data_IF_238309795056
#
_entry.id   IF_238309795056
#
_cell.length_a   1.000
_cell.length_b   1.000
_cell.length_c   1.000
_cell.angle_alpha   90.00
_cell.angle_beta   90.00
_cell.angle_gamma   90.00
#
_symmetry.space_group_name_H-M   'P 1'
#
loop_
_entity.id
_entity.type
_entity.pdbx_description
1 polymer ?
#
# COMPACT_ATOMS: atom_id res chain seq x y z
N UNK A 1 6.25 20.84 3.30
CA UNK A 1 5.70 20.60 2.37
C UNK A 1 5.15 18.73 3.08
N UNK A 2 5.92 17.94 3.22
CA UNK A 2 5.61 16.61 4.46
C UNK A 2 4.22 16.82 5.29
N UNK A 3 4.70 18.13 5.95
CA UNK A 3 2.96 18.65 6.65
C UNK A 3 1.56 18.32 6.10
N UNK A 4 1.62 19.21 4.63
CA UNK A 4 0.87 19.13 4.12
C UNK A 4 0.33 18.36 3.14
N UNK A 5 1.42 17.59 2.89
CA UNK A 5 1.05 15.95 2.64
C UNK A 5 0.45 15.11 3.53
N UNK A 6 0.86 14.91 4.60
CA UNK A 6 0.60 14.49 5.43
C UNK A 6 -1.15 14.37 6.26
N UNK A 7 -1.30 15.97 6.49
CA UNK A 7 -2.56 16.52 6.25
C UNK A 7 -3.90 16.33 5.14
N UNK A 8 -3.08 16.05 3.58
CA UNK A 8 -3.66 15.55 2.70
C UNK A 8 -4.29 13.86 2.63
N UNK A 9 -3.29 13.45 3.04
CA UNK A 9 -3.62 11.92 2.96
C UNK A 9 -4.50 11.59 4.58
N UNK A 10 -4.18 12.04 5.41
CA UNK A 10 -5.30 12.06 6.54
C UNK A 10 -6.89 12.40 6.25
N UNK A 11 -6.88 13.65 5.08
CA UNK A 11 -8.13 14.06 4.70
C UNK A 11 -8.78 12.93 3.68
N UNK A 12 -7.68 12.21 2.92
CA UNK A 12 -8.62 11.14 2.60
C UNK A 12 -8.84 10.29 3.06
N UNK A 13 -8.15 9.71 3.97
CA UNK A 13 -8.49 8.67 4.64
C UNK A 13 -10.19 9.05 5.40
N UNK A 14 -10.44 10.38 5.43
CA UNK A 14 -11.66 10.39 6.05
C UNK A 14 -12.77 10.25 4.90
N UNK A 15 -12.46 11.04 4.07
CA UNK A 15 -12.99 11.22 2.93
C UNK A 15 -13.68 10.09 2.52
N UNK A 16 -12.66 8.57 2.73
CA UNK A 16 -12.57 7.60 2.47
C UNK A 16 -13.83 6.90 3.17
N UNK A 17 -13.72 7.41 4.53
CA UNK A 17 -14.93 6.30 5.06
C UNK A 17 -14.13 5.84 6.54
N UNK A 18 -12.69 5.61 6.35
CA UNK A 18 -12.13 4.42 7.18
C UNK A 18 -12.37 4.98 9.22
N UNK A 19 -12.84 5.89 9.42
CA UNK A 19 -12.83 6.76 10.46
C UNK A 19 -14.35 5.68 10.89
N UNK A 20 -15.80 5.45 9.73
CA UNK A 20 -16.56 4.85 10.13
C UNK A 20 -16.29 3.16 9.96
N UNK A 21 -15.47 2.83 9.21
CA UNK A 21 -14.83 0.90 9.01
C UNK A 21 -14.42 0.92 10.55
N UNK A 22 -13.53 1.70 11.10
CA UNK A 22 -13.07 1.20 12.38
C UNK A 22 -13.65 1.73 13.68
N UNK A 23 -15.33 2.35 13.07
CA UNK A 23 -16.06 2.25 14.28
C UNK A 23 -15.66 3.29 15.35
N UNK A 24 -15.03 4.59 14.89
CA UNK A 24 -14.58 5.67 15.32
C UNK A 24 -15.49 6.73 14.67
N UNK A 25 -15.50 8.04 15.42
CA UNK A 25 -15.40 9.44 15.32
C UNK A 25 -14.36 9.88 14.22
N UNK A 26 -14.34 11.51 12.96
CA UNK A 26 -12.95 11.25 12.57
C UNK A 26 -12.42 11.85 13.40
N UNK A 27 -12.94 12.76 14.83
CA UNK A 27 -12.12 13.36 15.50
C UNK A 27 -10.97 12.57 16.36
N UNK A 28 -12.02 11.33 16.46
CA UNK A 28 -11.16 10.27 17.47
C UNK A 28 -10.09 9.25 16.37
N UNK A 29 -9.88 9.69 15.06
CA UNK A 29 -9.05 9.11 14.39
C UNK A 29 -8.33 10.19 13.85
N UNK A 30 -8.33 11.09 14.10
CA UNK A 30 -7.99 12.37 13.43
C UNK A 30 -6.62 12.07 14.85
N UNK A 31 -7.03 11.92 15.68
CA UNK A 31 -5.99 11.99 17.51
C UNK A 31 -5.48 10.52 17.26
N UNK A 32 -5.76 9.44 16.72
CA UNK A 32 -4.92 8.33 16.49
C UNK A 32 -3.82 9.09 15.81
N UNK A 33 -3.95 9.25 14.91
CA UNK A 33 -3.02 9.62 13.69
C UNK A 33 -2.16 10.35 13.49
N UNK A 34 -2.32 11.82 14.47
CA UNK A 34 -1.56 13.33 14.88
C UNK A 34 -0.21 12.72 15.05
N UNK A 35 0.04 11.37 16.23
CA UNK A 35 1.29 11.34 16.52
C UNK A 35 2.51 11.39 15.04
N UNK A 36 1.83 10.68 14.14
CA UNK A 36 2.66 9.83 12.92
C UNK A 36 3.27 10.96 12.11
N UNK A 37 2.49 12.59 12.55
CA UNK A 37 2.89 13.90 11.89
C UNK A 37 4.30 14.46 12.15
N UNK A 38 4.70 14.01 13.16
CA UNK A 38 6.42 14.46 13.35
C UNK A 38 7.04 13.59 12.44
N UNK A 39 6.68 12.44 12.15
CA UNK A 39 7.75 11.20 12.16
C UNK A 39 7.47 11.89 10.21
N UNK A 40 6.33 12.11 9.83
CA UNK A 40 5.84 12.56 8.48
C UNK A 40 7.24 14.01 8.02
N UNK A 41 7.03 14.78 9.11
CA UNK A 41 7.71 16.33 8.87
C UNK A 41 9.28 15.85 8.84
N UNK A 42 9.74 14.59 9.80
CA UNK A 42 11.44 14.53 10.19
C UNK A 42 12.09 13.94 8.45
N UNK A 43 11.10 13.11 7.98
CA UNK A 43 11.62 12.85 6.52
C UNK A 43 12.17 13.63 5.98
N UNK A 44 13.49 13.25 5.42
CA UNK A 44 14.41 14.23 3.77
C UNK A 44 13.59 14.53 3.23
N UNK A 45 13.26 15.74 2.66
CA UNK A 45 13.27 16.22 1.48
C UNK A 45 13.82 16.05 0.09
N UNK A 46 13.41 15.42 -0.62
CA UNK A 46 13.90 14.79 -1.97
C UNK A 46 13.54 15.68 -3.05
N UNK A 47 14.74 16.53 -3.25
CA UNK A 47 14.20 17.26 -3.95
C UNK A 47 13.92 16.77 -5.87
N UNK A 48 14.48 15.82 -6.36
CA UNK A 48 13.87 15.28 -7.73
C UNK A 48 13.49 14.11 -7.60
N UNK A 49 12.44 13.75 -6.86
CA UNK A 49 11.44 12.67 -7.33
C UNK A 49 10.55 12.96 -8.31
N UNK A 50 10.96 12.93 -9.45
CA UNK A 50 10.39 12.73 -10.46
C UNK A 50 10.21 11.15 -11.31
N UNK A 51 10.68 10.21 -10.59
CA UNK A 51 10.57 8.71 -10.56
C UNK A 51 9.39 8.19 -10.87
N UNK A 52 8.69 7.71 -11.91
CA UNK A 52 7.58 7.51 -12.06
C UNK A 52 7.50 6.50 -11.11
N UNK A 53 6.37 5.98 -10.43
CA UNK A 53 6.21 5.17 -9.33
C UNK A 53 6.64 5.23 -8.15
N UNK A 54 7.89 6.38 -7.80
CA UNK A 54 8.17 6.32 -6.21
C UNK A 54 7.10 7.11 -5.37
N UNK A 55 7.09 7.05 -4.34
CA UNK A 55 6.16 8.09 -2.89
C UNK A 55 6.60 8.51 -2.27
N UNK A 56 7.41 9.09 -1.61
CA UNK A 56 8.13 9.46 -0.32
C UNK A 56 7.42 9.17 0.60
N UNK A 57 6.21 9.14 1.31
CA UNK A 57 5.91 8.88 2.10
C UNK A 57 4.59 8.27 1.97
N UNK A 58 3.56 7.01 2.58
CA UNK A 58 1.71 6.99 2.49
C UNK A 58 1.92 5.98 4.26
N UNK A 59 0.51 7.02 4.88
CA UNK A 59 0.02 6.89 6.04
C UNK A 59 -0.87 5.67 5.64
N UNK A 60 -0.76 4.27 6.41
CA UNK A 60 -0.83 3.18 6.20
C UNK A 60 -1.86 2.74 7.53
N UNK A 61 -3.32 2.82 7.28
CA UNK A 61 -3.70 2.24 8.15
C UNK A 61 -3.78 1.00 8.37
N UNK A 62 -3.90 0.19 9.45
CA UNK A 62 -3.70 -1.83 9.93
C UNK A 62 -4.84 -2.64 9.20
N UNK A 63 -4.86 -3.51 8.70
CA UNK A 63 -5.79 -4.44 8.18
C UNK A 63 -6.82 -4.69 9.33
N UNK A 64 -6.12 -4.41 11.09
CA UNK A 64 -7.28 -4.91 11.53
C UNK A 64 -8.55 -3.81 11.77
N UNK A 65 -8.25 -2.56 11.20
CA UNK A 65 -9.18 -1.54 11.45
C UNK A 65 -10.55 -0.94 10.53
N UNK A 66 -10.35 -1.72 9.34
CA UNK A 66 -10.76 -1.92 8.05
C UNK A 66 -11.08 -3.22 7.53
N UNK A 67 -12.23 -3.19 6.87
CA UNK A 67 -12.11 -4.28 5.64
C UNK A 67 -12.07 -4.20 4.09
N UNK A 68 -10.88 -4.98 3.86
CA UNK A 68 -9.86 -4.64 2.65
C UNK A 68 -11.07 -4.94 1.55
N UNK A 69 -12.09 -5.25 1.40
CA UNK A 69 -12.69 -5.45 0.56
C UNK A 69 -13.31 -4.08 0.74
N UNK A 70 -14.48 -3.65 1.41
CA UNK A 70 -14.82 -1.67 1.84
C UNK A 70 -13.67 -1.05 1.09
N UNK A 71 -12.32 -1.18 1.68
CA UNK A 71 -11.37 -0.51 1.60
C UNK A 71 -11.08 0.10 -0.12
N UNK A 72 -11.28 -1.23 -0.84
CA UNK A 72 -10.70 -1.48 -2.50
C UNK A 72 -12.43 -0.33 -3.08
N UNK A 73 -13.71 -0.70 -2.10
CA UNK A 73 -14.32 -0.02 -2.97
C UNK A 73 -14.42 1.44 -2.70
N UNK A 74 -13.78 2.10 -1.49
CA UNK A 74 -13.43 3.61 -1.52
C UNK A 74 -12.60 3.89 -2.19
N UNK A 75 -11.77 3.32 -2.88
CA UNK A 75 -10.91 3.98 -3.94
C UNK A 75 -11.37 4.49 -5.01
N UNK A 76 -10.98 5.67 -5.29
CA UNK A 76 -12.03 6.14 -6.83
C UNK A 76 -10.66 6.68 -7.60
N UNK A 77 -10.85 6.27 -9.14
CA UNK A 77 -10.25 6.89 -9.76
C UNK A 77 -10.53 6.95 -10.77
N UNK A 78 -10.94 8.53 -11.70
CA UNK A 78 -11.62 8.86 -12.66
C UNK A 78 -12.89 8.78 -12.29
N UNK A 79 -13.30 8.80 -11.31
CA UNK A 79 -15.10 8.61 -11.33
C UNK A 79 -15.04 7.28 -10.69
N UNK A 80 -14.56 6.13 -10.93
CA UNK A 80 -14.48 4.87 -10.79
C UNK A 80 -14.14 4.37 -9.71
N UNK A 81 -15.28 3.39 -9.12
CA UNK A 81 -14.56 2.91 -7.62
C UNK A 81 -13.90 1.18 -8.24
N UNK A 82 -12.76 1.07 -6.98
CA UNK A 82 -12.10 0.23 -7.30
C UNK A 82 -12.64 -1.05 -6.53
N UNK A 83 -12.27 -2.50 -7.45
CA UNK A 83 -13.12 -3.77 -6.89
C UNK A 83 -11.67 -4.69 -6.87
N UNK A 84 -12.59 -5.63 -5.68
CA UNK A 84 -11.28 -7.35 -5.61
C UNK A 84 -12.12 -8.25 -6.44
N UNK A 85 -11.46 -9.28 -6.73
CA UNK A 85 -11.77 -10.37 -7.14
C UNK A 85 -11.55 -11.00 -6.13
N UNK A 86 -11.49 -11.06 -4.85
CA UNK A 86 -11.11 -11.74 -3.88
C UNK A 86 -12.20 -10.91 -2.89
N UNK A 87 -12.99 -11.83 -1.82
CA UNK A 87 -14.02 -11.58 -0.94
C UNK A 87 -12.97 -11.19 0.02
N UNK A 88 -14.06 -10.21 1.28
CA UNK A 88 -13.34 -9.99 2.63
C UNK A 88 -12.53 -11.20 2.90
N UNK A 89 -13.07 -12.57 3.06
CA UNK A 89 -12.30 -13.93 4.09
C UNK A 89 -11.13 -14.52 2.89
N UNK A 90 -11.58 -14.28 1.85
CA UNK A 90 -10.47 -14.39 1.11
C UNK A 90 -9.05 -13.50 1.06
N UNK A 91 -9.23 -12.09 1.55
CA UNK A 91 -8.85 -11.25 1.63
C UNK A 91 -8.09 -11.09 2.78
N UNK A 92 -8.24 -12.17 4.17
CA UNK A 92 -7.96 -12.21 4.87
C UNK A 92 -6.77 -12.70 5.35
N UNK A 93 -7.10 -13.66 4.14
CA UNK A 93 -6.23 -15.09 4.42
C UNK A 93 -4.45 -14.44 4.18
N UNK A 94 -4.30 -13.63 3.46
CA UNK A 94 -3.22 -13.12 2.81
C UNK A 94 -2.40 -11.98 4.09
N UNK A 95 -1.68 -13.04 4.81
CA UNK A 95 -1.25 -12.00 5.60
C UNK A 95 0.49 -11.74 5.61
N UNK A 96 0.63 -10.89 6.12
CA UNK A 96 2.38 -10.49 6.36
C UNK A 96 3.37 -12.09 6.36
N UNK A 97 4.33 -12.22 4.78
CA UNK A 97 5.43 -13.24 4.98
C UNK A 97 6.64 -12.79 6.46
N UNK A 98 6.83 -13.79 6.70
CA UNK A 98 8.37 -13.80 8.07
C UNK A 98 9.08 -13.13 7.56
N UNK A 99 9.88 -12.46 7.90
CA UNK A 99 10.78 -10.97 8.17
C UNK A 99 9.90 -9.69 7.70
N UNK A 100 8.59 -9.51 7.47
CA UNK A 100 7.46 -7.88 7.71
C UNK A 100 7.56 -7.96 8.88
N UNK A 101 7.88 -6.91 9.89
CA UNK A 101 7.12 -6.76 10.84
C UNK A 101 6.18 -5.35 10.94
N UNK A 102 4.97 -5.59 10.95
CA UNK A 102 4.25 -4.78 10.97
C UNK A 102 4.16 -4.03 12.58
N UNK A 103 4.09 -2.68 12.21
CA UNK A 103 3.75 -1.59 13.25
C UNK A 103 2.82 -2.23 14.27
N UNK A 104 2.95 -1.85 15.94
CA UNK A 104 1.43 -2.18 16.64
C UNK A 104 0.45 -0.54 16.41
N UNK A 105 0.76 0.37 16.05
CA UNK A 105 -0.17 0.99 16.17
C UNK A 105 -1.69 1.44 15.56
N UNK A 106 -2.31 1.71 15.48
CA UNK A 106 -3.54 2.27 14.57
C UNK A 106 -2.83 2.03 13.23
N UNK A 107 -1.93 2.82 12.68
CA UNK A 107 -1.57 3.16 12.11
C UNK A 107 -0.05 3.38 11.45
N UNK A 108 0.91 3.70 10.49
CA UNK A 108 2.17 3.91 10.33
C UNK A 108 2.41 4.39 9.18
N UNK A 109 3.76 5.17 9.12
CA UNK A 109 4.10 5.70 7.83
C UNK A 109 5.20 4.96 7.17
N UNK A 110 4.61 4.49 6.17
CA UNK A 110 5.19 3.33 4.96
C UNK A 110 6.36 4.60 4.10
N UNK A 111 7.50 3.99 4.00
CA UNK A 111 8.24 5.40 3.38
C UNK A 111 9.52 4.63 1.82
N UNK A 112 9.53 5.67 1.14
CA UNK A 112 10.00 5.43 -0.07
C UNK A 112 9.81 4.51 -0.58
N UNK A 113 8.77 4.26 -1.14
CA UNK A 113 8.07 3.54 -1.77
C UNK A 113 8.01 2.73 -3.23
N UNK A 114 8.32 2.80 -4.04
CA UNK A 114 8.49 2.53 -5.24
C UNK A 114 7.51 1.18 -5.96
N UNK A 115 7.08 1.40 -6.99
CA UNK A 115 5.83 0.25 -7.50
C UNK A 115 6.78 -0.77 -8.49
N UNK A 116 8.13 -0.98 -8.53
CA UNK A 116 8.72 -2.00 -8.95
C UNK A 116 9.18 -2.18 -10.78
N UNK A 117 9.51 -0.97 -10.96
CA UNK A 117 9.61 -0.97 -12.43
C UNK A 117 10.89 -1.90 -13.01
N UNK A 118 12.03 -1.36 -12.28
CA UNK A 118 13.14 -2.60 -12.19
C UNK A 118 12.64 -3.84 -12.48
N UNK A 119 11.75 -4.27 -11.55
CA UNK A 119 11.28 -5.93 -12.09
C UNK A 119 9.77 -6.95 -12.85
N UNK A 120 9.45 -5.67 -13.59
CA UNK A 120 9.01 -5.72 -14.94
C UNK A 120 9.80 -7.09 -15.63
N UNK A 121 8.85 -7.83 -15.76
CA UNK A 121 8.91 -8.98 -16.77
C UNK A 121 9.30 -10.10 -15.81
N UNK A 122 9.75 -9.83 -14.43
CA UNK A 122 10.25 -10.97 -13.92
C UNK A 122 9.51 -11.52 -12.53
N UNK A 123 9.42 -12.97 -12.22
CA UNK A 123 8.54 -13.44 -11.44
C UNK A 123 8.45 -12.76 -10.10
N UNK A 124 7.25 -13.13 -9.58
CA UNK A 124 7.33 -12.83 -7.95
C UNK A 124 8.27 -13.35 -7.09
N UNK A 125 8.51 -14.88 -7.64
CA UNK A 125 9.55 -15.30 -6.75
C UNK A 125 10.99 -14.96 -6.85
N UNK A 126 11.73 -14.56 -7.95
CA UNK A 126 12.50 -14.38 -8.75
C UNK A 126 13.09 -12.69 -8.63
N UNK A 127 11.73 -11.88 -8.30
CA UNK A 127 11.70 -10.40 -7.74
C UNK A 127 12.12 -10.40 -6.16
N UNK A 128 11.46 -11.14 -5.21
CA UNK A 128 12.05 -11.29 -3.95
C UNK A 128 13.51 -10.90 -3.56
N UNK A 129 14.45 -11.71 -3.46
CA UNK A 129 15.96 -11.75 -3.98
C UNK A 129 16.31 -10.32 -4.42
N UNK A 130 16.31 -10.23 -5.59
CA UNK A 130 16.46 -8.71 -6.02
C UNK A 130 15.79 -7.34 -4.94
N UNK A 131 14.87 -7.24 -4.69
CA UNK A 131 14.48 -6.33 -3.65
C UNK A 131 15.35 -6.18 -2.10
N UNK A 132 15.85 -7.67 -1.68
CA UNK A 132 16.44 -7.96 -0.46
C UNK A 132 17.71 -7.32 -1.00
N UNK A 133 17.95 -7.72 -1.63
CA UNK A 133 19.51 -7.09 -2.16
C UNK A 133 19.93 -5.73 -2.23
N UNK A 134 18.38 -4.81 -2.84
CA UNK A 134 18.33 -3.80 -2.48
C UNK A 134 18.05 -2.98 -1.20
N UNK A 135 18.33 -3.87 0.05
CA UNK A 135 17.58 -3.91 1.30
C UNK A 135 16.66 -3.22 1.38
N UNK A 136 15.24 -3.45 0.18
CA UNK A 136 13.99 -2.82 0.34
C UNK A 136 13.42 -4.16 0.59
N UNK A 137 11.87 -4.05 1.77
CA UNK A 137 10.96 -4.77 1.88
C UNK A 137 10.19 -4.67 1.16
N UNK A 138 9.21 -5.78 0.37
CA UNK A 138 8.36 -5.73 -0.43
C UNK A 138 6.64 -5.18 0.28
N UNK A 139 5.92 -4.48 -0.27
CA UNK A 139 4.60 -4.17 -0.10
C UNK A 139 3.72 -5.47 0.53
N UNK A 140 2.72 -5.41 1.38
CA UNK A 140 1.76 -6.19 1.98
C UNK A 140 0.50 -5.86 0.87
N UNK A 141 -0.53 -6.61 1.09
CA UNK A 141 -2.09 -5.98 0.62
C UNK A 141 -2.33 -4.84 1.31
N UNK A 142 -2.59 -4.70 2.35
CA UNK A 142 -3.21 -3.84 3.31
C UNK A 142 -2.04 -2.49 2.39
N UNK A 143 -0.93 -2.35 2.52
CA UNK A 143 -0.42 -1.26 1.97
C UNK A 143 -0.42 -0.82 0.60
N UNK A 144 -0.33 -1.62 -0.45
CA UNK A 144 -1.13 -1.59 -1.29
C UNK A 144 -1.98 -0.84 -1.63
N UNK A 145 -3.34 -1.50 -1.17
CA UNK A 145 -4.90 -0.54 -0.63
C UNK A 145 -4.31 0.59 -0.06
N UNK A 146 -3.70 1.17 0.27
CA UNK A 146 -3.21 2.41 1.38
C UNK A 146 -2.57 3.42 -0.10
N UNK A 147 -1.35 2.86 -0.52
CA UNK A 147 -0.61 3.35 -1.58
C UNK A 147 -1.45 3.89 -2.80
N UNK A 148 -2.57 3.46 -3.44
CA UNK A 148 -3.41 3.58 -4.20
C UNK A 148 -5.00 4.33 -3.50
N UNK A 149 -5.15 4.01 -2.49
CA UNK A 149 -6.34 5.52 -1.83
C UNK A 149 -5.85 5.99 -1.48
N UNK A 150 -4.61 6.59 -1.64
CA UNK A 150 -3.89 7.90 -1.42
C UNK A 150 -3.41 8.45 -3.10
N UNK A 151 -2.78 7.75 -3.61
CA UNK A 151 -2.05 8.19 -5.12
C UNK A 151 -3.10 7.02 -6.42
N UNK A 152 -4.15 7.12 -6.21
CA UNK A 152 -5.03 5.98 -7.89
C UNK A 152 -4.12 6.29 -8.68
N UNK A 153 -4.06 7.24 -9.57
CA UNK A 153 -3.31 7.39 -10.47
C UNK A 153 -1.94 6.49 -10.81
N UNK A 154 -1.08 6.57 -10.00
CA UNK A 154 -0.04 5.18 -10.22
C UNK A 154 -0.25 3.97 -10.53
N UNK A 155 -1.65 3.42 -10.56
CA UNK A 155 -2.32 2.44 -11.69
C UNK A 155 -3.28 3.25 -12.59
N UNK A 156 -1.62 2.74 -13.65
CA UNK A 156 -2.33 3.03 -15.46
C UNK A 156 -2.25 1.54 -15.94
N UNK A 157 -2.66 1.83 -17.37
CA UNK A 157 -3.00 0.84 -18.35
C UNK A 157 -1.40 0.45 -18.63
N UNK A 158 -1.17 -1.03 -18.25
CA UNK A 158 0.36 -1.50 -18.28
C UNK A 158 0.45 -1.25 -17.22
N UNK A 159 0.33 -0.17 -16.30
CA UNK A 159 0.96 -0.25 -15.01
C UNK A 159 0.67 -0.48 -13.69
N UNK A 160 0.87 -1.98 -13.44
CA UNK A 160 0.38 -2.36 -12.11
C UNK A 160 1.34 -2.93 -11.44
N UNK A 161 1.38 -3.86 -10.30
CA UNK A 161 2.58 -3.86 -9.37
C UNK A 161 1.83 -5.27 -8.60
N UNK A 162 2.66 -5.96 -8.03
CA UNK A 162 2.67 -7.55 -7.04
C UNK A 162 3.07 -6.87 -5.78
N UNK A 163 1.97 -7.46 -4.69
CA UNK A 163 2.59 -7.02 -3.68
C UNK A 163 3.38 -8.58 -2.91
N UNK A 164 4.48 -8.54 -2.83
CA UNK A 164 5.15 -9.61 -2.62
C UNK A 164 5.04 -10.01 -0.92
N UNK A 165 4.56 -8.53 0.08
CA UNK A 165 4.69 -8.86 1.40
C UNK A 165 3.66 -9.71 2.24
N UNK A 166 2.44 -10.01 1.65
CA UNK A 166 1.04 -10.81 1.44
C UNK A 166 0.96 -12.26 1.12
N UNK A 167 0.94 -13.27 2.31
CA UNK A 167 1.07 -14.82 1.44
C UNK A 167 -0.20 -15.24 1.60
N UNK A 168 -0.46 -16.54 1.33
CA UNK A 168 -2.10 -17.45 1.59
C UNK A 168 -1.39 -18.74 1.73
N UNK A 169 -0.49 -19.21 1.99
CA UNK A 169 -0.08 -20.48 1.66
C UNK A 169 0.49 -21.13 0.85
N UNK A 170 -0.73 -20.63 -0.09
CA UNK A 170 -0.37 -21.36 -1.69
C UNK A 170 0.54 -20.38 -2.78
N UNK A 171 0.60 -20.71 -4.06
CA UNK A 171 0.92 -20.34 -5.33
C UNK A 171 0.92 -18.89 -5.56
N UNK A 172 -0.24 -17.71 -4.82
CA UNK A 172 -0.89 -17.01 -4.76
C UNK A 172 -0.28 -15.81 -4.24
N UNK A 173 0.06 -14.19 -5.69
CA UNK A 173 0.42 -13.19 -4.91
C UNK A 173 -0.38 -12.35 -5.25
N UNK A 174 -0.71 -11.77 -4.17
CA UNK A 174 -1.76 -10.82 -5.00
C UNK A 174 -0.83 -9.06 -5.30
N UNK A 175 -2.10 -8.44 -6.39
CA UNK A 175 -1.90 -7.32 -7.54
C UNK A 175 -2.74 -6.32 -7.26
N UNK A 176 -2.11 -5.58 -7.85
CA UNK A 176 -2.94 -4.21 -8.41
C UNK A 176 -2.46 -3.70 -9.76
N UNK A 177 -4.18 -3.73 -9.91
CA UNK A 177 -3.61 -2.96 -12.09
C UNK A 177 -4.99 -2.45 -12.13
N UNK A 178 -4.96 -1.78 -13.46
CA UNK A 178 -6.37 -1.14 -13.82
C UNK A 178 -7.35 -2.38 -14.59
N UNK A 179 -8.27 -2.40 -14.80
CA UNK A 179 -9.07 -3.09 -15.06
C UNK A 179 -10.43 -2.44 -15.31
N UNK A 180 -10.47 -2.58 -17.20
CA UNK A 180 -11.83 -1.60 -17.57
C UNK A 180 -12.20 0.14 -16.75
N UNK A 181 -10.68 0.81 -16.63
CA UNK A 181 -10.18 2.02 -15.81
C UNK A 181 -10.46 1.73 -14.32
N UNK A 182 -10.62 0.87 -14.04
CA UNK A 182 -11.38 1.20 -12.44
C UNK A 182 -9.83 0.00 -11.38
N UNK A 183 -9.54 0.55 -10.49
CA UNK A 183 -8.43 -0.07 -9.86
C UNK A 183 -8.85 -1.39 -9.44
N UNK A 184 -8.39 -2.51 -9.54
CA UNK A 184 -8.57 -3.94 -9.40
C UNK A 184 -7.42 -4.25 -7.96
N UNK A 185 -7.87 -4.81 -7.12
CA UNK A 185 -7.07 -6.12 -6.45
C UNK A 185 -7.58 -7.46 -6.96
N UNK A 186 -6.44 -8.31 -7.20
CA UNK A 186 -6.33 -9.27 -7.63
C UNK A 186 -4.91 -10.10 -7.07
N UNK A 187 -4.87 -11.44 -7.82
CA UNK A 187 -3.48 -12.06 -7.72
C UNK A 187 -3.17 -12.64 -9.37
N UNK A 188 -1.52 -12.84 -8.86
CA UNK A 188 -1.36 -13.72 -10.03
C UNK A 188 -0.28 -14.73 -9.25
N UNK A 189 0.09 -15.70 -10.26
CA UNK A 189 0.81 -17.29 -9.86
C UNK A 189 2.60 -16.46 -9.63
N UNK A 190 3.06 -16.99 -8.57
CA UNK A 190 4.66 -16.25 -8.16
C UNK A 190 5.37 -16.87 -9.20
N UNK A 191 5.34 -17.87 -9.88
CA UNK A 191 6.05 -18.25 -11.08
C UNK A 191 6.11 -17.87 -12.33
N UNK A 192 5.12 -16.66 -12.59
CA UNK A 192 4.56 -16.10 -14.07
C UNK A 192 5.07 -14.78 -13.81
N UNK A 193 5.75 -14.65 -14.85
CA UNK A 193 6.52 -12.97 -15.45
C UNK A 193 5.52 -11.81 -15.81
N UNK A 194 5.09 -10.71 -15.92
CA UNK A 194 4.29 -9.98 -16.38
C UNK A 194 5.19 -8.63 -16.64
N UNK A 195 5.02 -8.46 -18.18
CA UNK A 195 6.03 -7.22 -18.78
C UNK A 195 4.70 -5.89 -18.14
N UNK A 196 3.89 -5.92 -17.26
CA UNK A 196 2.74 -4.87 -16.94
C UNK A 196 2.91 -5.11 -15.23
N UNK A 197 3.50 -5.63 -14.44
CA UNK A 197 3.54 -5.83 -13.41
C UNK A 197 4.58 -5.46 -12.90
N UNK A 198 5.27 -4.85 -11.47
CA UNK A 198 6.23 -4.37 -10.68
C UNK A 198 6.19 -5.37 -9.81
N UNK A 199 7.07 -5.64 -8.93
CA UNK A 199 6.89 -6.07 -6.94
C UNK A 199 7.33 -4.48 -6.62
N UNK A 200 6.40 -4.43 -5.95
CA UNK A 200 5.93 -3.28 -5.18
C UNK A 200 7.16 -3.20 -3.94
N UNK A 201 7.77 -2.23 -3.24
CA UNK A 201 8.84 -2.34 -2.41
C UNK A 201 8.88 -0.82 -1.61
N UNK A 202 9.09 -1.12 -0.49
CA UNK A 202 9.30 -0.05 0.89
C UNK A 202 10.99 0.12 1.11
N UNK A 203 10.67 1.15 1.48
CA UNK A 203 12.39 0.93 2.73
C UNK A 203 12.28 0.75 3.96
N UNK A 204 10.98 1.45 4.60
CA UNK A 204 10.83 1.59 5.94
C UNK A 204 9.05 1.20 6.46
N UNK A 205 8.92 1.24 7.74
CA UNK A 205 7.73 0.96 8.28
C UNK A 205 7.81 1.67 9.65
N UNK A 206 7.85 3.05 9.67
CA UNK A 206 7.90 3.97 10.92
C UNK A 206 6.53 3.96 11.74
N UNK A 207 6.74 3.95 12.95
CA UNK A 207 5.24 4.07 13.94
C UNK A 207 5.89 4.78 14.97
N UNK A 208 5.63 5.08 15.96
CA UNK A 208 5.78 6.05 17.18
C UNK A 208 6.51 5.12 18.30
N UNK A 209 7.40 4.03 18.01
CA UNK A 209 8.22 3.38 19.10
C UNK A 209 8.27 3.82 19.94
N UNK A 210 7.06 3.99 21.01
CA UNK A 210 7.65 4.11 22.16
C UNK A 210 8.27 3.53 23.01
N UNK A 211 9.55 4.00 23.25
CA UNK A 211 10.70 3.03 23.86
C UNK A 211 10.61 2.02 24.42
#
# INVERSE_FOLDING_TARGET
MHKAEFERQLTTLIQKGYPEMAGMTADEFTKNLAPLQSLAEALPIQEDDQQEGFVPFVLVVKGDWFDGEKAMQAIQRQKKAGFSVMDTEEIRRFTPIEGIEIPTGMAYLMTEIDTGKETLNVTPNDAMPILLEQQRSPLTLEEGIALITHFPDLLKKNNGFSLLGSRCGDRRVTAMWISENKPKLGWCWAGNPHTWLGSASCQARLDEKKP
#
